data_IF_457693893708
#
_entry.id   IF_457693893708
#
_cell.length_a   1.000
_cell.length_b   1.000
_cell.length_c   1.000
_cell.angle_alpha   90.00
_cell.angle_beta   90.00
_cell.angle_gamma   90.00
#
_symmetry.space_group_name_H-M   'P 1'
#
loop_
_entity.id
_entity.type
_entity.pdbx_description
1 polymer ?
#
# COMPACT_ATOMS: atom_id res chain seq x y z
N UNK A 1 -58.67 -9.63 17.49
CA UNK A 1 -60.00 -9.26 16.25
C UNK A 1 -58.93 -9.79 14.81
N UNK A 2 -59.74 -10.96 14.75
CA UNK A 2 -59.17 -11.65 13.28
C UNK A 2 -59.32 -10.98 12.09
N UNK A 3 -58.66 -10.25 11.06
CA UNK A 3 -59.30 -10.31 9.91
C UNK A 3 -58.33 -10.71 8.90
N UNK A 4 -58.70 -11.67 8.24
CA UNK A 4 -58.24 -12.73 7.40
C UNK A 4 -58.64 -12.29 5.98
N UNK A 5 -57.59 -12.33 4.73
CA UNK A 5 -57.81 -12.24 3.76
C UNK A 5 -59.01 -12.02 2.56
N UNK A 6 -58.64 -11.47 1.17
CA UNK A 6 -58.96 -12.28 0.32
C UNK A 6 -57.75 -12.06 -1.29
N UNK A 7 -56.93 -12.83 -1.43
CA UNK A 7 -56.82 -13.46 -2.75
C UNK A 7 -57.06 -12.84 -4.09
N UNK A 8 -56.12 -13.45 -5.31
CA UNK A 8 -55.88 -13.27 -6.37
C UNK A 8 -55.57 -12.59 -7.07
N UNK A 9 -54.57 -12.37 -8.69
CA UNK A 9 -54.22 -13.04 -9.45
C UNK A 9 -53.20 -13.31 -10.17
N UNK A 10 -52.62 -14.19 -10.34
CA UNK A 10 -52.06 -14.41 -12.57
C UNK A 10 -51.31 -13.32 -13.01
N UNK A 11 -49.97 -14.72 -13.42
CA UNK A 11 -50.28 -15.04 -14.62
C UNK A 11 -48.21 -14.21 -15.19
N UNK A 12 -47.59 -14.43 -15.46
CA UNK A 12 -46.28 -13.47 -16.12
C UNK A 12 -44.87 -14.71 -16.63
N UNK A 13 -44.70 -15.15 -17.41
CA UNK A 13 -43.23 -14.96 -18.73
C UNK A 13 -42.09 -15.87 -17.69
N UNK A 14 -42.51 -17.33 -18.38
CA UNK A 14 -40.72 -17.76 -18.39
C UNK A 14 -40.00 -16.74 -18.83
N UNK A 15 -38.84 -17.03 -18.14
CA UNK A 15 -37.38 -15.79 -19.02
C UNK A 15 -36.36 -16.73 -18.59
N UNK A 16 -36.21 -18.06 -19.47
CA UNK A 16 -35.15 -18.64 -19.17
C UNK A 16 -34.12 -17.93 -19.59
N UNK A 17 -32.84 -17.55 -18.56
CA UNK A 17 -31.76 -16.91 -18.27
C UNK A 17 -30.40 -17.51 -19.23
N UNK A 18 -30.51 -17.61 -20.45
CA UNK A 18 -29.56 -17.86 -20.97
C UNK A 18 -28.52 -17.72 -20.46
N UNK A 19 -27.64 -18.86 -20.00
CA UNK A 19 -25.96 -18.98 -19.54
C UNK A 19 -24.70 -17.95 -20.53
N UNK A 20 -24.73 -17.06 -20.01
CA UNK A 20 -23.11 -16.22 -20.79
C UNK A 20 -21.67 -16.93 -20.31
N UNK A 21 -20.84 -17.01 -21.14
CA UNK A 21 -19.63 -17.12 -19.91
C UNK A 21 -18.91 -15.98 -19.96
N UNK A 22 -18.79 -15.97 -18.90
CA UNK A 22 -18.23 -14.48 -18.78
C UNK A 22 -17.37 -14.53 -17.13
N UNK A 23 -18.09 -14.72 -16.57
CA UNK A 23 -17.67 -14.98 -14.92
C UNK A 23 -16.31 -15.68 -14.41
N UNK A 24 -15.89 -16.88 -15.18
CA UNK A 24 -14.69 -17.78 -14.99
C UNK A 24 -13.86 -17.35 -14.91
N UNK A 25 -13.23 -15.96 -15.10
CA UNK A 25 -11.78 -15.81 -15.71
C UNK A 25 -11.33 -14.44 -14.44
N UNK A 26 -11.83 -13.73 -13.83
CA UNK A 26 -11.36 -12.86 -12.68
C UNK A 26 -11.57 -13.47 -11.43
N UNK A 27 -12.27 -14.93 -11.05
CA UNK A 27 -11.96 -15.67 -9.70
C UNK A 27 -10.91 -16.02 -9.41
N UNK A 28 -10.20 -16.41 -10.70
CA UNK A 28 -8.89 -17.73 -10.95
C UNK A 28 -7.76 -17.01 -11.05
N UNK A 29 -7.88 -15.86 -11.00
CA UNK A 29 -6.66 -14.78 -11.43
C UNK A 29 -6.48 -14.15 -9.76
N UNK A 30 -7.96 -13.59 -9.06
CA UNK A 30 -8.07 -13.34 -7.40
C UNK A 30 -7.51 -14.89 -7.06
N UNK A 31 -8.07 -16.07 -7.03
CA UNK A 31 -7.14 -17.04 -6.25
C UNK A 31 -6.13 -17.52 -6.49
N UNK A 32 -5.67 -17.46 -7.15
CA UNK A 32 -4.41 -17.25 -7.70
C UNK A 32 -3.21 -16.37 -6.83
N UNK A 33 -3.74 -15.30 -6.79
CA UNK A 33 -2.83 -13.96 -5.92
C UNK A 33 -3.01 -14.41 -4.57
N UNK A 34 -3.98 -15.31 -4.05
CA UNK A 34 -3.64 -15.82 -2.41
C UNK A 34 -2.76 -16.84 -1.97
N UNK A 35 -1.42 -17.20 -2.75
CA UNK A 35 -0.05 -17.97 -1.99
C UNK A 35 0.64 -16.53 -2.34
N UNK A 36 0.97 -15.75 -3.19
CA UNK A 36 2.09 -14.79 -2.98
C UNK A 36 2.36 -14.85 -2.19
N UNK A 37 3.58 -15.06 -1.57
CA UNK A 37 4.07 -14.09 0.07
C UNK A 37 3.77 -12.68 -0.39
N UNK A 38 2.91 -12.45 0.81
CA UNK A 38 2.71 -11.11 1.09
C UNK A 38 4.43 -10.96 2.00
N UNK A 39 5.38 -11.10 1.50
CA UNK A 39 6.73 -10.46 2.01
C UNK A 39 6.13 -9.06 2.52
N UNK A 40 6.15 -8.52 3.84
CA UNK A 40 5.92 -7.19 4.92
C UNK A 40 6.56 -6.11 3.50
N UNK A 41 5.85 -5.75 2.69
CA UNK A 41 6.08 -4.60 2.10
C UNK A 41 6.65 -3.79 3.03
N UNK A 42 7.44 -3.69 3.53
CA UNK A 42 7.88 -2.73 5.09
C UNK A 42 8.02 -1.48 4.13
N UNK A 43 6.71 -0.98 4.70
CA UNK A 43 6.60 0.80 3.03
C UNK A 43 8.42 1.21 3.77
N UNK A 44 8.44 1.36 2.41
CA UNK A 44 10.08 2.45 2.26
C UNK A 44 10.09 3.48 3.30
N UNK A 45 10.92 3.11 4.71
CA UNK A 45 11.01 4.11 5.56
C UNK A 45 10.91 5.72 5.29
N UNK A 46 10.54 6.29 5.17
CA UNK A 46 10.77 7.78 5.18
C UNK A 46 11.82 8.34 6.09
N UNK A 47 12.65 8.68 4.90
CA UNK A 47 13.50 9.47 6.13
C UNK A 47 13.68 10.87 6.17
N UNK A 48 13.58 11.47 6.90
CA UNK A 48 13.16 12.95 6.98
C UNK A 48 13.89 13.41 7.98
N UNK A 49 14.29 14.50 7.64
CA UNK A 49 15.86 15.66 8.54
C UNK A 49 15.50 16.76 8.69
N UNK A 50 13.81 17.08 9.17
CA UNK A 50 13.30 18.24 9.58
C UNK A 50 13.91 18.71 11.33
N UNK A 51 14.90 17.92 11.72
CA UNK A 51 15.21 18.24 12.74
C UNK A 51 16.77 17.97 12.42
N UNK A 52 17.62 18.63 14.00
CA UNK A 52 18.94 18.03 13.93
C UNK A 52 19.60 17.03 13.35
N UNK A 53 20.47 16.52 12.99
CA UNK A 53 21.13 14.96 12.18
C UNK A 53 22.40 15.00 12.35
N UNK A 54 22.97 13.76 12.81
CA UNK A 54 24.41 13.66 12.57
C UNK A 54 25.00 13.06 11.13
N UNK A 55 26.22 13.43 10.68
CA UNK A 55 26.33 12.46 9.56
C UNK A 55 28.08 12.18 9.50
N UNK A 56 28.70 11.42 8.57
CA UNK A 56 29.50 10.98 8.50
C UNK A 56 29.75 10.76 7.11
N UNK A 57 31.25 10.80 6.29
CA UNK A 57 30.94 10.57 5.10
C UNK A 57 32.21 9.63 4.83
N UNK A 58 32.21 8.22 4.43
CA UNK A 58 32.65 6.91 4.27
C UNK A 58 33.46 6.94 3.14
N UNK A 59 34.89 6.41 3.19
CA UNK A 59 35.22 5.95 1.75
C UNK A 59 34.86 4.28 2.15
N UNK A 60 34.60 3.66 1.12
CA UNK A 60 33.88 2.66 0.61
C UNK A 60 34.73 1.22 0.65
N UNK A 61 35.96 1.92 0.32
CA UNK A 61 37.29 0.94 -0.31
C UNK A 61 37.77 0.34 0.85
N UNK A 62 38.20 1.54 1.85
CA UNK A 62 38.27 1.21 3.23
C UNK A 62 38.04 1.06 4.52
N UNK A 63 36.45 1.39 4.18
CA UNK A 63 35.70 1.23 5.23
C UNK A 63 35.98 2.59 6.24
N UNK A 64 37.14 3.28 6.17
CA UNK A 64 37.08 4.88 7.08
C UNK A 64 36.11 5.86 7.00
N UNK A 65 36.26 6.43 7.71
CA UNK A 65 35.22 7.54 7.65
C UNK A 65 36.21 8.79 7.86
N UNK A 66 35.95 9.61 6.85
CA UNK A 66 36.64 10.59 6.18
C UNK A 66 36.66 11.88 7.39
N UNK A 67 35.04 12.19 7.52
CA UNK A 67 34.51 13.19 7.65
C UNK A 67 33.33 13.05 9.10
N UNK A 68 33.11 13.66 10.14
CA UNK A 68 32.03 13.16 11.00
C UNK A 68 31.31 14.44 11.18
N UNK A 69 30.57 14.86 11.67
CA UNK A 69 29.41 16.10 11.84
C UNK A 69 28.28 15.47 12.40
N UNK A 70 28.12 17.24 12.82
CA UNK A 70 26.40 16.85 13.37
C UNK A 70 25.63 18.52 12.05
N UNK A 71 24.41 18.09 12.00
CA UNK A 71 24.11 19.59 11.36
C UNK A 71 22.56 19.90 12.36
N UNK A 72 22.74 20.87 12.96
CA UNK A 72 21.92 21.53 13.56
C UNK A 72 21.51 23.02 12.98
N UNK A 73 21.65 23.79 12.34
CA UNK A 73 21.62 24.73 11.27
C UNK A 73 21.46 24.31 10.20
N UNK A 74 21.05 24.25 8.99
CA UNK A 74 21.46 24.15 7.84
C UNK A 74 22.03 25.41 6.84
N UNK A 75 21.54 26.52 7.74
CA UNK A 75 21.66 27.67 7.08
C UNK A 75 22.72 28.66 7.83
N UNK A 76 23.10 28.32 9.14
CA UNK A 76 24.57 29.02 9.42
C UNK A 76 25.64 28.44 8.43
N UNK A 77 26.17 29.67 8.18
CA UNK A 77 27.39 29.92 7.42
C UNK A 77 27.81 29.61 8.60
N UNK A 78 29.23 28.64 9.07
CA UNK A 78 30.32 28.11 9.67
C UNK A 78 31.24 28.91 9.08
N UNK A 79 32.11 29.91 9.78
CA UNK A 79 33.20 30.23 9.19
C UNK A 79 34.09 29.59 9.12
N UNK A 80 34.97 29.14 8.28
CA UNK A 80 36.16 28.50 8.56
C UNK A 80 37.46 29.21 8.33
N UNK A 81 37.63 28.99 9.55
CA UNK A 81 38.85 29.72 10.87
C UNK A 81 39.72 28.60 10.64
N UNK A 82 40.57 28.73 9.19
CA UNK A 82 42.32 28.14 8.63
C UNK A 82 43.17 28.59 9.50
#
# INVERSE_FOLDING_TARGET
>A
MQNTNPNFTGGGARRRSHKGPGEGVQLKELESLKNLPLSDVKPARKFSVEHPFLFFILDRLDNLVVVAGKVTDPQQPTPFEI
#
